data_IF_305228638482
#
_entry.id   IF_305228638482
#
_cell.length_a   1.000
_cell.length_b   1.000
_cell.length_c   1.000
_cell.angle_alpha   90.00
_cell.angle_beta   90.00
_cell.angle_gamma   90.00
#
_symmetry.space_group_name_H-M   'P 1'
#
loop_
_entity.id
_entity.type
_entity.pdbx_description
1 polymer ?
#
# COMPACT_ATOMS: atom_id res chain seq x y z
N UNK A 1 -7.50 0.86 15.45
CA UNK A 1 -8.55 1.54 14.81
C UNK A 1 -9.10 2.93 15.19
N UNK A 2 -9.59 3.66 14.05
CA UNK A 2 -9.82 4.88 14.01
C UNK A 2 -10.61 5.27 15.07
N UNK A 3 -10.79 6.22 16.11
CA UNK A 3 -11.68 6.29 17.21
C UNK A 3 -11.97 8.59 17.20
N UNK A 4 -12.59 7.98 16.40
CA UNK A 4 -13.71 9.59 16.49
C UNK A 4 -14.63 9.63 17.02
N UNK A 5 -14.95 9.79 18.28
CA UNK A 5 -16.16 10.02 19.38
C UNK A 5 -17.63 10.52 18.56
N UNK A 6 -17.13 11.68 18.05
CA UNK A 6 -18.26 12.68 17.39
C UNK A 6 -18.89 11.84 16.33
N UNK A 7 -18.11 11.26 15.30
CA UNK A 7 -18.42 10.23 13.86
C UNK A 7 -19.16 8.78 14.99
N UNK A 8 -18.87 8.10 15.74
CA UNK A 8 -19.24 7.08 16.34
C UNK A 8 -20.43 7.26 17.39
N UNK A 9 -20.78 8.47 17.85
CA UNK A 9 -22.02 8.81 18.24
C UNK A 9 -23.45 9.04 17.76
N UNK A 10 -23.50 9.23 16.04
CA UNK A 10 -24.16 9.42 15.74
C UNK A 10 -24.34 8.42 14.26
N UNK A 11 -23.58 7.39 14.22
CA UNK A 11 -23.20 6.24 13.01
C UNK A 11 -23.26 4.90 13.78
N UNK A 12 -23.37 3.88 13.16
CA UNK A 12 -23.36 2.58 13.29
C UNK A 12 -22.05 2.16 14.05
N UNK A 13 -21.63 1.17 14.45
CA UNK A 13 -20.25 1.11 15.08
C UNK A 13 -19.24 0.88 14.45
N UNK A 14 -19.43 0.17 13.40
CA UNK A 14 -18.64 -0.54 12.58
C UNK A 14 -18.02 1.00 10.93
N UNK A 15 -18.78 2.05 11.12
CA UNK A 15 -18.81 2.49 10.25
C UNK A 15 -17.44 3.27 9.68
N UNK A 16 -16.71 4.19 10.61
CA UNK A 16 -15.27 4.44 10.54
C UNK A 16 -14.26 3.43 9.65
N UNK A 17 -14.64 1.70 10.26
CA UNK A 17 -13.80 0.77 10.24
C UNK A 17 -14.14 0.13 8.54
N UNK A 18 -15.71 -0.05 8.45
CA UNK A 18 -16.09 -0.23 6.72
C UNK A 18 -15.69 0.66 6.31
N UNK A 19 -16.19 2.52 6.18
CA UNK A 19 -15.26 3.44 4.82
C UNK A 19 -13.80 2.84 5.44
N UNK A 20 -12.82 3.09 5.90
CA UNK A 20 -11.45 2.64 6.15
C UNK A 20 -11.09 1.80 4.98
N UNK A 21 -11.53 0.64 5.59
CA UNK A 21 -11.20 -0.62 4.41
C UNK A 21 -12.01 -0.44 2.99
N UNK A 22 -13.23 0.50 2.75
CA UNK A 22 -13.97 0.68 1.22
C UNK A 22 -12.58 1.57 0.72
N UNK A 23 -12.25 3.03 1.42
CA UNK A 23 -10.97 3.95 0.74
C UNK A 23 -9.56 3.03 0.74
N UNK A 24 -9.28 2.00 1.39
CA UNK A 24 -8.10 1.43 0.87
C UNK A 24 -8.26 0.10 0.16
N UNK A 25 -9.35 -0.17 0.07
CA UNK A 25 -9.62 -1.33 -1.47
C UNK A 25 -10.00 -0.14 -2.75
N UNK A 26 -10.32 0.99 -2.29
CA UNK A 26 -11.09 2.02 -3.84
C UNK A 26 -9.04 2.20 -4.07
N UNK A 27 -7.85 2.78 -3.14
CA UNK A 27 -6.86 3.32 -3.79
C UNK A 27 -5.94 2.10 -4.06
N UNK A 28 -5.99 0.99 -4.17
CA UNK A 28 -4.99 -0.64 -3.85
C UNK A 28 -5.56 -1.06 -5.20
N UNK A 29 -6.77 -0.68 -5.71
CA UNK A 29 -7.52 -1.74 -6.76
C UNK A 29 -7.56 -0.88 -8.11
N UNK A 30 -7.98 0.70 -7.99
CA UNK A 30 -8.75 1.70 -8.62
C UNK A 30 -7.87 2.47 -8.93
N UNK A 31 -6.82 3.06 -8.37
CA UNK A 31 -6.25 4.28 -8.37
C UNK A 31 -4.80 3.78 -8.33
N UNK A 32 -3.71 5.06 -9.22
CA UNK A 32 -2.70 5.02 -9.83
C UNK A 32 -1.53 5.05 -8.90
N UNK A 33 -2.55 5.74 -7.42
CA UNK A 33 -1.70 5.64 -6.10
C UNK A 33 -1.14 4.46 -5.23
N UNK A 34 0.09 4.59 -4.87
CA UNK A 34 1.12 3.74 -4.10
C UNK A 34 0.46 3.63 -2.58
N UNK A 35 -0.20 2.88 -1.94
CA UNK A 35 -0.33 3.02 -0.80
C UNK A 35 0.78 2.02 -0.25
N UNK A 36 1.22 2.76 1.05
CA UNK A 36 1.87 1.82 2.18
C UNK A 36 1.64 2.64 3.63
N UNK A 37 1.09 1.73 4.46
CA UNK A 37 1.43 2.10 5.89
C UNK A 37 2.02 1.88 6.88
N UNK A 38 2.67 2.77 7.90
CA UNK A 38 3.70 2.65 9.09
C UNK A 38 2.71 2.73 10.27
N UNK A 39 2.77 1.66 11.31
CA UNK A 39 1.86 1.65 12.44
C UNK A 39 3.29 1.62 13.59
N UNK A 40 3.22 2.82 14.20
CA UNK A 40 3.72 2.96 15.27
C UNK A 40 3.34 2.53 16.95
N UNK A 41 3.99 1.00 17.00
CA UNK A 41 3.54 0.42 18.26
C UNK A 41 2.12 -0.25 17.99
N UNK A 42 1.59 -0.42 16.75
CA UNK A 42 0.55 -1.10 16.50
C UNK A 42 0.59 -1.88 14.88
N UNK A 43 0.11 -2.76 15.01
CA UNK A 43 0.07 -3.75 13.96
C UNK A 43 -1.01 -3.72 13.10
N UNK A 44 -0.71 -2.73 11.62
CA UNK A 44 -1.89 -2.31 10.49
C UNK A 44 -1.99 -2.77 9.92
N UNK A 45 -1.53 -4.58 9.73
CA UNK A 45 -1.26 -5.67 8.66
C UNK A 45 -2.66 -5.93 8.48
N UNK A 46 -4.01 -5.70 9.26
CA UNK A 46 -4.86 -6.00 8.83
C UNK A 46 -6.09 -5.15 7.86
N UNK A 47 -5.16 -4.26 7.54
CA UNK A 47 -6.44 -3.16 7.22
C UNK A 47 -5.36 -3.15 5.89
N UNK A 48 -4.33 -2.93 5.70
CA UNK A 48 -2.99 -2.90 4.69
C UNK A 48 -2.50 -3.69 4.01
N UNK A 49 -2.55 -3.57 3.11
CA UNK A 49 -1.72 -4.88 2.36
C UNK A 49 0.12 -4.56 2.31
N UNK A 50 0.86 -3.42 1.97
CA UNK A 50 1.86 -3.40 2.39
C UNK A 50 1.93 -2.64 3.66
N UNK A 51 2.23 -2.76 4.35
CA UNK A 51 2.71 -2.63 6.01
C UNK A 51 4.32 -2.09 6.99
N UNK A 52 4.04 -2.23 7.59
CA UNK A 52 5.63 -2.18 8.57
C UNK A 52 5.26 -1.56 9.47
N UNK A 53 5.61 -1.99 10.50
CA UNK A 53 5.05 -1.91 12.29
C UNK A 53 6.86 -1.71 12.91
N UNK A 54 6.82 -0.23 13.63
CA UNK A 54 8.03 0.26 14.12
C UNK A 54 7.16 0.52 15.46
N UNK A 55 8.31 0.11 16.70
CA UNK A 55 8.10 0.17 17.81
C UNK A 55 8.46 1.63 18.19
N UNK A 56 8.91 2.42 17.96
CA UNK A 56 8.89 4.13 18.44
C UNK A 56 9.23 4.90 17.07
N UNK A 57 8.31 5.97 17.38
CA UNK A 57 8.30 7.39 16.47
C UNK A 57 9.98 7.87 15.77
N UNK A 58 11.29 7.50 16.72
CA UNK A 58 12.38 7.58 16.39
C UNK A 58 12.96 6.90 15.16
N UNK A 59 11.93 5.72 14.91
CA UNK A 59 12.44 4.66 13.88
C UNK A 59 12.18 5.15 12.26
N UNK A 60 10.98 6.16 12.45
CA UNK A 60 10.11 6.82 11.52
C UNK A 60 10.84 6.96 9.64
N UNK A 61 12.49 8.00 10.15
CA UNK A 61 13.00 8.03 9.04
C UNK A 61 13.88 7.48 8.48
N UNK A 62 14.12 5.91 9.31
CA UNK A 62 14.76 5.36 8.53
C UNK A 62 13.65 4.13 7.45
N UNK A 63 13.04 3.81 8.42
CA UNK A 63 11.31 3.03 7.83
C UNK A 63 10.55 4.07 6.49
N UNK A 64 10.78 5.37 6.62
CA UNK A 64 9.67 5.86 5.53
C UNK A 64 10.73 5.75 4.38
N UNK A 65 12.61 5.43 4.56
CA UNK A 65 13.63 5.99 3.47
C UNK A 65 13.16 4.33 3.06
N UNK A 66 13.99 3.21 3.91
CA UNK A 66 13.87 2.20 3.28
C UNK A 66 12.41 1.49 2.65
N UNK A 67 10.77 2.16 2.93
CA UNK A 67 10.02 1.90 2.13
C UNK A 67 9.73 2.63 0.84
N UNK A 68 10.80 3.66 1.17
CA UNK A 68 10.66 4.39 -0.60
C UNK A 68 11.57 3.97 -1.20
N UNK A 69 12.25 3.25 -0.90
CA UNK A 69 13.33 2.34 -1.54
C UNK A 69 12.65 1.02 -2.23
N UNK A 70 11.49 0.24 -1.96
CA UNK A 70 11.03 -0.84 -2.28
C UNK A 70 10.04 -0.35 -3.11
N UNK A 71 9.12 0.70 -3.31
CA UNK A 71 8.53 1.28 -4.19
C UNK A 71 8.85 1.41 -5.11
N UNK A 72 9.98 1.99 -5.20
CA UNK A 72 10.73 2.19 -6.64
C UNK A 72 11.70 0.74 -7.26
N UNK A 73 11.88 -0.39 -6.85
CA UNK A 73 12.06 -1.23 -7.01
C UNK A 73 10.87 -2.27 -7.69
N UNK A 74 9.66 -1.87 -7.36
CA UNK A 74 8.31 -2.69 -7.72
C UNK A 74 8.22 -2.17 -8.91
N UNK A 75 8.61 -1.07 -9.22
CA UNK A 75 8.29 -0.53 -10.38
C UNK A 75 9.01 -0.38 -11.41
N UNK A 76 10.27 -1.06 -11.34
CA UNK A 76 11.47 -1.28 -12.07
C UNK A 76 11.12 -2.44 -12.60
N UNK A 77 10.62 -3.34 -11.81
CA UNK A 77 10.41 -4.76 -12.28
C UNK A 77 9.04 -4.93 -13.22
N UNK A 78 8.04 -4.22 -12.97
CA UNK A 78 6.57 -3.89 -13.37
C UNK A 78 7.26 -2.93 -15.18
N UNK A 79 8.18 -2.43 -15.43
CA UNK A 79 8.38 -1.67 -16.93
C UNK A 79 9.11 -2.26 -17.91
N UNK A 80 10.30 -3.65 -16.75
CA UNK A 80 11.10 -4.61 -18.00
C UNK A 80 10.43 -5.41 -18.66
N UNK A 81 9.36 -6.09 -17.95
CA UNK A 81 8.15 -7.16 -18.60
C UNK A 81 7.05 -6.86 -19.66
N UNK A 82 7.38 -5.55 -20.04
CA UNK A 82 6.66 -4.56 -21.35
C UNK A 82 7.68 -4.62 -22.32
N UNK A 83 8.42 -4.59 -22.14
CA UNK A 83 9.75 -4.42 -23.18
C UNK A 83 10.07 -5.77 -24.19
N UNK A 84 9.87 -6.44 -23.55
CA UNK A 84 10.34 -8.02 -23.77
C UNK A 84 9.85 -9.11 -25.21
N UNK A 85 9.14 -8.63 -25.85
CA UNK A 85 8.52 -8.86 -26.76
C UNK A 85 8.96 -8.95 -28.22
N UNK A 86 10.13 -9.22 -28.04
CA UNK A 86 10.94 -9.68 -29.52
C UNK A 86 10.78 -11.01 -29.38
N UNK A 87 9.41 -11.21 -30.71
CA UNK A 87 9.60 -12.39 -31.51
C UNK A 87 10.61 -12.94 -32.37
N UNK A 88 11.24 -14.03 -32.17
CA UNK A 88 12.59 -14.22 -33.70
C UNK A 88 11.95 -14.65 -34.77
N UNK A 89 11.85 -14.13 -36.09
CA UNK A 89 11.73 -14.16 -37.51
C UNK A 89 12.69 -14.93 -37.80
N UNK A 90 11.23 -16.24 -38.28
CA UNK A 90 11.73 -18.15 -38.81
C UNK A 90 12.52 -17.38 -40.08
N UNK A 91 13.71 -17.05 -40.34
CA UNK A 91 14.23 -17.52 -41.51
C UNK A 91 13.95 -18.62 -42.34
N UNK A 92 13.30 -18.47 -43.18
CA UNK A 92 12.94 -19.49 -44.74
C UNK A 92 14.08 -19.12 -45.39
N UNK A 93 14.60 -21.06 -46.24
CA UNK A 93 15.53 -21.18 -46.57
C UNK A 93 14.96 -21.29 -48.33
#
# INVERSE_FOLDING_TARGET
APVDDSTLSVNSAHYLENHLRQVIEEIELRSPVQLIAIGIGHDVTRYYRRAVTITDPTELAGAMTEKLVELFEDRAFGQMTRTGGMRPRRRKV
#
